data_IF_849558339570
#
_entry.id   IF_849558339570
#
_cell.length_a   1.000
_cell.length_b   1.000
_cell.length_c   1.000
_cell.angle_alpha   90.00
_cell.angle_beta   90.00
_cell.angle_gamma   90.00
#
_symmetry.space_group_name_H-M   'P 1'
#
loop_
_entity.id
_entity.type
_entity.pdbx_description
1 polymer ?
#
# COMPACT_ATOMS: atom_id res chain seq x y z
N UNK A 1 -0.29 -16.68 -8.50
CA UNK A 1 -0.47 -15.85 -7.32
C UNK A 1 0.68 -15.01 -7.26
N UNK A 2 2.16 -15.14 -7.42
CA UNK A 2 3.37 -14.40 -6.72
C UNK A 2 3.35 -13.03 -8.08
N UNK A 3 2.89 -13.63 -9.38
CA UNK A 3 3.21 -12.54 -10.37
C UNK A 3 1.74 -11.22 -10.52
N UNK A 4 0.71 -12.10 -9.85
CA UNK A 4 -0.42 -11.19 -9.70
C UNK A 4 -0.48 -10.37 -8.76
N UNK A 5 0.28 -10.37 -7.76
CA UNK A 5 0.60 -9.60 -6.41
C UNK A 5 1.75 -8.57 -6.82
N UNK A 6 2.55 -9.26 -7.66
CA UNK A 6 3.44 -8.47 -8.31
C UNK A 6 3.32 -7.76 -9.53
N UNK A 7 2.05 -7.90 -9.86
CA UNK A 7 1.56 -6.41 -11.06
C UNK A 7 0.79 -5.56 -10.60
N UNK A 8 -0.40 -6.15 -9.68
CA UNK A 8 -1.29 -5.15 -8.68
C UNK A 8 0.23 -3.97 -7.94
N UNK A 9 1.07 -4.61 -7.44
CA UNK A 9 2.28 -3.29 -6.68
C UNK A 9 3.04 -2.93 -7.58
N UNK A 10 3.11 -3.25 -8.65
CA UNK A 10 3.35 -2.24 -9.85
C UNK A 10 2.09 -1.37 -10.64
N UNK A 11 1.05 -1.70 -10.81
CA UNK A 11 -0.22 -1.04 -10.61
C UNK A 11 -0.32 0.00 -9.85
N UNK A 12 -0.45 -0.24 -8.54
CA UNK A 12 -0.27 0.61 -7.16
C UNK A 12 0.70 1.78 -7.20
N UNK A 13 1.93 1.19 -6.95
CA UNK A 13 3.31 2.27 -7.57
C UNK A 13 2.85 3.21 -8.86
N UNK A 14 2.35 2.81 -10.31
CA UNK A 14 2.15 3.74 -11.26
C UNK A 14 1.27 4.61 -10.77
N UNK A 15 0.55 4.17 -9.93
CA UNK A 15 -1.10 5.60 -9.67
C UNK A 15 -0.04 6.05 -8.46
N UNK A 16 0.51 6.04 -7.58
CA UNK A 16 1.02 6.87 -7.24
C UNK A 16 2.31 7.58 -7.35
N UNK A 17 3.29 7.55 -8.22
CA UNK A 17 3.67 8.03 -9.54
C UNK A 17 2.95 8.81 -10.36
N UNK A 18 1.95 8.71 -11.14
CA UNK A 18 1.05 9.68 -11.45
C UNK A 18 0.98 10.76 -10.52
N UNK A 19 0.33 9.97 -9.44
CA UNK A 19 -0.65 11.36 -8.17
C UNK A 19 0.68 12.27 -7.54
N UNK A 20 2.01 11.95 -7.41
CA UNK A 20 3.25 12.27 -7.41
C UNK A 20 3.54 13.45 -8.24
N UNK A 21 3.61 13.25 -9.82
CA UNK A 21 3.79 13.67 -10.60
C UNK A 21 3.27 14.99 -10.95
N UNK A 22 1.65 14.76 -10.44
CA UNK A 22 0.42 15.75 -10.42
C UNK A 22 1.05 16.94 -9.03
N UNK A 23 1.74 16.71 -8.44
CA UNK A 23 2.15 17.51 -7.11
C UNK A 23 2.93 18.79 -7.39
N UNK A 24 4.15 17.90 -8.53
CA UNK A 24 5.08 18.56 -8.52
C UNK A 24 4.92 19.17 -10.09
N UNK A 25 4.23 18.59 -10.79
CA UNK A 25 3.80 18.67 -12.13
C UNK A 25 2.26 19.40 -12.54
N UNK A 26 1.69 19.85 -12.22
CA UNK A 26 -0.32 19.53 -12.07
C UNK A 26 -0.61 19.72 -13.49
N UNK A 27 -1.91 18.81 -13.37
CA UNK A 27 -2.02 18.53 -15.03
C UNK A 27 -3.35 19.73 -15.57
N UNK A 28 -3.46 20.01 -16.43
CA UNK A 28 -4.39 21.35 -16.35
C UNK A 28 -5.66 21.25 -16.20
N UNK A 29 -6.76 22.03 -15.97
CA UNK A 29 -7.71 22.02 -15.74
C UNK A 29 -7.85 20.88 -14.57
N UNK A 30 -9.71 20.47 -14.96
CA UNK A 30 -10.27 19.81 -13.53
C UNK A 30 -9.53 18.09 -13.75
N UNK A 31 -8.34 18.08 -14.49
CA UNK A 31 -7.69 16.61 -14.07
C UNK A 31 -6.31 16.87 -12.64
N UNK A 32 -6.26 17.90 -12.34
CA UNK A 32 -5.25 17.97 -11.56
C UNK A 32 -6.12 18.15 -10.00
N UNK A 33 -7.53 18.78 -10.01
CA UNK A 33 -8.29 18.87 -8.88
C UNK A 33 -8.63 17.30 -8.53
N UNK A 34 -9.14 16.80 -9.55
CA UNK A 34 -9.62 15.17 -9.46
C UNK A 34 -8.31 14.29 -8.94
N UNK A 35 -7.17 14.52 -9.49
CA UNK A 35 -6.11 13.71 -8.91
C UNK A 35 -5.53 14.39 -7.31
N UNK A 36 -5.83 15.71 -7.00
CA UNK A 36 -5.42 16.12 -5.62
C UNK A 36 -6.58 15.52 -4.92
N UNK A 37 -7.62 15.23 -5.21
CA UNK A 37 -8.99 14.72 -3.54
C UNK A 37 -8.80 13.16 -3.94
N UNK A 38 -8.01 12.30 -5.21
CA UNK A 38 -7.66 10.96 -4.97
C UNK A 38 -6.56 10.63 -4.40
N UNK A 39 -5.36 12.03 -4.51
CA UNK A 39 -4.39 11.69 -3.87
C UNK A 39 -5.00 11.60 -2.05
N UNK A 40 -5.37 13.15 -1.57
CA UNK A 40 -6.12 13.04 -0.45
C UNK A 40 -6.50 11.99 0.23
N UNK A 41 -7.92 11.35 -0.23
CA UNK A 41 -8.75 9.96 -0.14
C UNK A 41 -8.03 8.90 -0.42
N UNK A 42 -6.19 8.74 -1.34
CA UNK A 42 -6.24 7.67 -1.35
C UNK A 42 -5.00 6.97 0.08
N UNK A 43 -4.61 8.62 0.11
CA UNK A 43 -3.49 8.63 1.44
C UNK A 43 -4.49 8.24 3.09
N UNK A 44 -5.54 9.14 2.63
CA UNK A 44 -6.30 8.68 4.07
C UNK A 44 -6.67 7.49 3.87
N UNK A 45 -7.64 6.54 3.48
CA UNK A 45 -8.00 5.60 3.15
C UNK A 45 -6.49 4.23 3.74
N UNK A 46 -5.38 4.75 2.94
CA UNK A 46 -4.41 3.79 3.38
C UNK A 46 -3.90 3.94 4.37
N UNK A 47 -3.91 5.16 4.94
CA UNK A 47 -3.47 5.46 6.57
C UNK A 47 -4.28 4.48 7.62
N UNK A 48 -5.72 4.64 7.66
CA UNK A 48 -6.69 4.15 8.35
C UNK A 48 -6.43 2.80 8.23
N UNK A 49 -6.31 2.03 7.12
CA UNK A 49 -5.66 1.02 6.72
C UNK A 49 -4.54 0.63 7.67
N UNK A 50 -3.32 1.06 7.48
CA UNK A 50 -1.90 1.08 8.52
C UNK A 50 -2.62 0.71 9.58
N UNK A 51 -3.05 1.69 9.99
CA UNK A 51 -3.69 2.16 11.88
C UNK A 51 -4.42 1.09 11.88
N UNK A 52 -5.63 0.58 11.40
CA UNK A 52 -6.40 -0.54 11.40
C UNK A 52 -5.79 -1.67 11.97
N UNK A 53 -4.63 -2.41 10.61
CA UNK A 53 -4.07 -3.45 10.95
C UNK A 53 -2.66 -3.00 12.19
N UNK A 54 -2.00 -2.30 12.15
CA UNK A 54 -1.26 -2.11 13.59
C UNK A 54 -1.96 -2.00 14.83
N UNK A 55 -3.13 -2.06 14.83
CA UNK A 55 -4.09 -1.72 15.84
C UNK A 55 -4.37 -3.28 16.50
N UNK A 56 -4.63 -3.78 15.12
CA UNK A 56 -5.17 -4.77 15.20
C UNK A 56 -4.41 -6.35 15.50
N UNK A 57 -3.03 -6.42 14.83
CA UNK A 57 -2.18 -6.96 14.61
C UNK A 57 -0.95 -6.86 14.80
N UNK A 58 -0.54 -5.41 15.78
CA UNK A 58 0.78 -5.28 16.13
C UNK A 58 1.40 -6.05 17.11
N UNK A 59 0.22 -6.26 18.27
CA UNK A 59 0.57 -7.11 19.42
C UNK A 59 1.13 -8.70 19.23
N UNK A 60 0.71 -8.76 17.79
CA UNK A 60 0.90 -10.52 17.35
C UNK A 60 2.05 -10.33 16.61
N UNK A 61 2.58 -9.26 15.92
CA UNK A 61 3.58 -9.56 14.80
C UNK A 61 4.76 -8.47 15.24
N UNK A 62 5.98 -8.80 15.16
CA UNK A 62 6.77 -7.70 15.65
C UNK A 62 7.22 -6.93 14.35
N UNK A 63 6.35 -6.40 13.78
CA UNK A 63 6.60 -5.31 12.42
C UNK A 63 7.59 -4.57 12.32
N UNK A 64 8.65 -4.43 11.76
CA UNK A 64 9.32 -3.32 11.44
C UNK A 64 8.81 -2.07 11.16
N UNK A 65 9.28 -0.59 11.27
CA UNK A 65 8.94 0.80 10.76
C UNK A 65 8.97 0.97 9.09
N UNK A 66 9.48 -0.25 8.51
CA UNK A 66 9.72 -0.33 6.87
C UNK A 66 8.58 -1.18 6.22
N UNK A 67 7.59 -2.04 6.89
CA UNK A 67 6.69 -2.55 7.01
C UNK A 67 5.49 -1.88 7.35
N UNK A 68 5.27 -1.30 7.84
CA UNK A 68 4.03 -0.23 8.39
C UNK A 68 4.15 0.81 7.29
N UNK A 69 5.30 1.29 6.65
CA UNK A 69 5.51 2.32 5.48
C UNK A 69 5.13 1.69 4.35
N UNK A 70 5.61 0.20 4.02
CA UNK A 70 4.60 -0.41 2.50
C UNK A 70 3.45 -0.75 2.93
N UNK A 71 2.55 -0.49 3.85
CA UNK A 71 1.24 -0.83 4.00
C UNK A 71 0.48 1.08 3.73
N UNK A 72 1.20 1.50 3.73
CA UNK A 72 0.76 2.76 3.29
C UNK A 72 0.63 3.04 1.64
N UNK A 73 1.60 3.07 1.42
CA UNK A 73 1.91 2.74 -0.40
C UNK A 73 1.14 1.87 -0.99
N UNK A 74 1.41 0.45 -0.62
CA UNK A 74 0.64 -0.53 -1.34
C UNK A 74 -0.20 -1.29 -0.75
N UNK A 75 -1.14 -0.74 0.31
CA UNK A 75 -2.18 -1.04 1.31
C UNK A 75 -2.22 -2.77 1.42
N UNK A 76 -3.66 -3.33 0.85
CA UNK A 76 -3.96 -4.81 1.54
C UNK A 76 -2.84 -5.47 0.89
N UNK A 77 -2.35 -4.91 -0.28
CA UNK A 77 -0.94 -6.11 -1.05
C UNK A 77 0.02 -6.25 -0.22
N UNK A 78 0.64 -4.90 0.30
CA UNK A 78 1.33 -5.35 1.80
C UNK A 78 1.76 -6.44 2.75
N UNK A 79 -0.11 -6.02 3.02
CA UNK A 79 -0.50 -7.24 4.24
C UNK A 79 -0.50 -8.26 3.49
N UNK A 80 -1.01 -8.93 2.64
CA UNK A 80 -1.19 -10.53 1.67
C UNK A 80 0.42 -10.73 1.88
N UNK A 81 1.56 -9.89 1.46
CA UNK A 81 3.02 -10.44 1.06
C UNK A 81 3.81 -10.41 2.52
N UNK A 82 3.14 -9.86 3.62
CA UNK A 82 3.62 -9.73 5.25
C UNK A 82 2.76 -10.76 5.83
N UNK A 83 1.65 -11.29 5.60
CA UNK A 83 0.79 -12.09 5.92
C UNK A 83 1.25 -13.74 5.50
N UNK A 84 1.90 -13.70 4.18
CA UNK A 84 2.29 -15.04 3.37
C UNK A 84 3.77 -15.20 4.06
N UNK A 85 4.77 -13.67 4.15
CA UNK A 85 6.31 -14.42 5.05
C UNK A 85 5.87 -14.27 5.90
N UNK A 86 5.10 -14.36 7.12
CA UNK A 86 4.92 -14.87 8.80
C UNK A 86 4.40 -15.85 8.85
N UNK A 87 3.11 -15.69 8.12
CA UNK A 87 2.01 -16.92 8.55
C UNK A 87 1.91 -17.83 7.95
N UNK A 88 2.40 -18.04 6.30
CA UNK A 88 2.04 -19.09 5.34
C UNK A 88 3.10 -19.60 5.07
N UNK A 89 4.20 -18.98 5.34
CA UNK A 89 5.72 -19.30 4.96
C UNK A 89 6.24 -20.96 5.80
N UNK A 90 5.96 -21.07 7.07
CA UNK A 90 6.39 -22.11 7.87
C UNK A 90 5.52 -23.79 7.96
N UNK A 91 4.94 -23.72 6.10
CA UNK A 91 4.78 -25.14 6.07
C UNK A 91 4.83 -25.55 4.83
N UNK A 92 5.91 -25.09 4.10
CA UNK A 92 6.53 -26.34 3.07
C UNK A 92 7.83 -25.97 3.36
N UNK A 93 8.04 -27.04 4.22
CA UNK A 93 9.35 -28.18 4.38
C UNK A 93 9.05 -29.47 4.74
N UNK A 94 8.43 -29.88 3.83
CA UNK A 94 8.65 -31.48 3.63
C UNK A 94 9.09 -32.01 2.47
#
# INVERSE_FOLDING_TARGET
>A
MKALILLAKAAIGFVWFVLFANIVHPFPGVAAMALYIMTAFLFCMHGLQMLIFIGAFGDKINMTKWEKWSILFFGIFALLDIRRKYMVGDNVKE
#
